data_IF_986497526186
#
_entry.id   IF_986497526186
#
_cell.length_a   1.000
_cell.length_b   1.000
_cell.length_c   1.000
_cell.angle_alpha   90.00
_cell.angle_beta   90.00
_cell.angle_gamma   90.00
#
_symmetry.space_group_name_H-M   'P 1'
#
loop_
_entity.id
_entity.type
_entity.pdbx_description
1 polymer ?
#
# COMPACT_ATOMS: atom_id res chain seq x y z
N UNK A 1 -3.67 -26.05 -7.46
CA UNK A 1 -4.08 -24.50 -7.31
C UNK A 1 -2.85 -23.95 -6.58
N UNK A 2 -2.04 -23.31 -7.30
CA UNK A 2 -1.16 -22.48 -6.77
C UNK A 2 -0.58 -21.46 -7.06
N UNK A 3 -1.45 -20.13 -7.36
CA UNK A 3 -1.09 -18.73 -8.30
C UNK A 3 -2.10 -18.02 -7.63
N UNK A 4 -2.17 -17.83 -6.00
CA UNK A 4 -3.42 -16.55 -5.90
C UNK A 4 -2.36 -15.65 -4.87
N UNK A 5 -0.93 -16.57 -4.77
CA UNK A 5 -0.25 -15.96 -3.09
C UNK A 5 1.26 -15.02 -4.02
N UNK A 6 1.38 -14.74 -5.21
CA UNK A 6 3.05 -14.33 -5.35
C UNK A 6 2.38 -12.97 -6.24
N UNK A 7 1.27 -12.70 -5.87
CA UNK A 7 0.48 -11.35 -7.20
C UNK A 7 0.86 -10.27 -5.92
N UNK A 8 0.59 -10.57 -4.53
CA UNK A 8 0.81 -9.76 -3.52
C UNK A 8 1.73 -9.43 -2.98
N UNK A 9 2.76 -9.58 -3.25
CA UNK A 9 4.50 -9.83 -2.84
C UNK A 9 5.02 -8.94 -3.55
N UNK A 10 4.43 -8.83 -5.44
CA UNK A 10 4.77 -7.86 -6.04
C UNK A 10 4.45 -6.36 -6.18
N UNK A 11 3.65 -6.26 -5.68
CA UNK A 11 3.17 -4.68 -5.78
C UNK A 11 3.31 -4.18 -4.29
N UNK A 12 3.65 -4.98 -3.26
CA UNK A 12 4.28 -4.64 -1.85
C UNK A 12 6.19 -4.41 -2.56
N UNK A 13 6.75 -5.23 -3.43
CA UNK A 13 7.93 -4.78 -3.77
C UNK A 13 8.44 -3.80 -4.79
N UNK A 14 7.25 -3.42 -5.05
CA UNK A 14 7.48 -2.07 -6.28
C UNK A 14 7.48 -0.93 -5.82
N UNK A 15 7.38 -1.02 -4.32
CA UNK A 15 7.51 0.39 -3.54
C UNK A 15 8.68 0.81 -3.45
N UNK A 16 8.75 2.14 -3.31
CA UNK A 16 10.38 2.68 -3.34
C UNK A 16 10.31 2.35 -1.44
N UNK A 17 11.55 2.66 -0.72
CA UNK A 17 12.48 2.40 0.79
C UNK A 17 10.79 3.92 1.31
N UNK A 18 11.00 4.62 0.79
CA UNK A 18 10.23 5.94 1.30
C UNK A 18 8.67 6.06 1.05
N UNK A 19 8.23 5.06 -0.11
CA UNK A 19 6.38 4.74 0.28
C UNK A 19 6.53 4.01 1.06
N UNK A 20 6.99 2.97 1.21
CA UNK A 20 6.90 2.50 2.32
C UNK A 20 7.24 2.50 3.54
N UNK A 21 7.98 4.22 4.09
CA UNK A 21 7.87 4.40 5.39
C UNK A 21 6.71 5.09 5.58
N UNK A 22 6.37 5.93 4.42
CA UNK A 22 5.34 6.78 4.32
C UNK A 22 3.70 5.74 4.49
N UNK A 23 3.25 4.82 3.96
CA UNK A 23 2.95 4.20 4.37
C UNK A 23 2.65 3.42 5.55
N UNK A 24 3.67 3.33 6.67
CA UNK A 24 3.63 2.31 7.84
C UNK A 24 3.35 4.10 8.82
N UNK A 25 3.39 5.29 8.64
CA UNK A 25 3.63 6.50 9.10
C UNK A 25 1.65 6.30 8.89
N UNK A 26 1.52 6.78 7.60
CA UNK A 26 0.02 6.78 7.43
C UNK A 26 -1.32 5.78 8.42
N UNK A 27 -0.50 4.29 8.02
CA UNK A 27 -1.48 3.40 8.88
C UNK A 27 -1.58 3.82 10.78
N UNK A 28 -0.21 4.42 10.92
CA UNK A 28 -0.33 4.48 12.37
C UNK A 28 -1.37 5.74 12.69
N UNK A 29 -1.18 6.76 11.67
CA UNK A 29 -1.68 8.00 11.94
C UNK A 29 -3.69 7.64 12.26
N UNK A 30 -3.81 6.72 11.12
CA UNK A 30 -5.20 6.68 10.83
C UNK A 30 -5.65 5.72 12.23
N UNK A 31 -4.71 4.54 12.58
CA UNK A 31 -4.84 3.89 14.09
C UNK A 31 -5.13 4.61 15.51
N UNK A 32 -4.04 5.87 15.30
CA UNK A 32 -4.50 6.92 16.17
C UNK A 32 -5.76 7.47 16.00
N UNK A 33 -6.25 7.89 15.13
CA UNK A 33 -7.56 8.44 14.52
C UNK A 33 -8.97 7.49 15.01
N UNK A 34 -8.58 6.64 15.71
CA UNK A 34 -9.23 5.01 16.10
C UNK A 34 -9.35 4.30 14.51
N UNK A 35 -9.23 4.69 13.48
CA UNK A 35 -9.21 3.22 12.60
C UNK A 35 -9.20 2.32 12.94
N UNK A 36 -9.90 1.00 12.88
CA UNK A 36 -9.33 -0.33 12.79
C UNK A 36 -8.02 -0.72 12.02
N UNK A 37 -6.94 -1.01 11.97
CA UNK A 37 -5.84 -1.75 11.77
C UNK A 37 -6.38 -2.36 10.05
N UNK A 38 -7.46 -3.58 9.59
CA UNK A 38 -7.37 -3.97 8.73
C UNK A 38 -8.26 -2.73 8.02
N UNK A 39 -8.96 -2.03 8.21
CA UNK A 39 -9.09 -0.44 7.26
C UNK A 39 -8.55 0.25 6.81
N UNK A 40 -7.26 0.95 7.99
CA UNK A 40 -6.31 1.57 8.27
C UNK A 40 -5.35 1.17 6.68
N UNK A 41 -5.19 -0.35 6.58
CA UNK A 41 -4.33 -0.95 5.48
C UNK A 41 -4.88 -1.04 4.41
N UNK A 42 -6.03 -0.87 4.53
CA UNK A 42 -7.02 -1.02 3.31
C UNK A 42 -7.02 0.34 2.69
N UNK A 43 -7.15 1.32 3.32
CA UNK A 43 -7.36 2.68 2.82
C UNK A 43 -5.76 3.16 2.31
N UNK A 44 -4.32 2.76 2.69
CA UNK A 44 -3.27 3.11 2.37
C UNK A 44 -2.53 1.99 1.36
N UNK A 45 -2.96 0.83 1.17
CA UNK A 45 -2.79 -0.32 -0.24
C UNK A 45 -4.02 0.62 -1.42
N UNK A 46 -5.06 1.38 -1.02
CA UNK A 46 -6.10 1.98 -1.98
C UNK A 46 -5.10 3.37 -2.92
N UNK A 47 -4.41 3.73 -1.57
CA UNK A 47 -3.67 5.18 -2.10
C UNK A 47 -2.50 4.37 -2.49
N UNK A 48 -1.73 3.98 -2.52
CA UNK A 48 -0.55 3.15 -3.31
C UNK A 48 -0.56 2.79 -4.62
N UNK A 49 -1.80 2.21 -4.61
CA UNK A 49 -2.61 2.11 -6.14
C UNK A 49 -2.52 2.91 -7.03
N UNK A 50 -3.35 3.64 -6.54
CA UNK A 50 -3.77 4.75 -7.19
C UNK A 50 -2.16 5.74 -7.80
N UNK A 51 -1.25 6.01 -6.78
CA UNK A 51 0.05 6.79 -7.29
C UNK A 51 0.81 5.74 -7.86
N UNK A 52 0.53 4.30 -8.02
CA UNK A 52 1.72 3.66 -9.30
C UNK A 52 0.92 3.66 -9.91
N UNK A 53 -0.54 4.00 -10.55
CA UNK A 53 -1.50 3.75 -11.10
C UNK A 53 -1.02 4.89 -12.40
N UNK A 54 -0.43 6.18 -11.88
CA UNK A 54 -0.06 7.53 -12.22
C UNK A 54 1.35 7.48 -12.66
N UNK A 55 2.35 6.61 -12.06
CA UNK A 55 3.64 6.42 -12.31
C UNK A 55 4.10 5.35 -13.25
N UNK A 56 2.97 4.59 -13.59
CA UNK A 56 3.31 3.69 -14.89
C UNK A 56 2.67 4.05 -16.32
N UNK A 57 2.24 4.74 -16.16
CA UNK A 57 0.77 5.98 -16.98
C UNK A 57 2.58 7.13 -18.11
N UNK A 58 3.53 6.99 -17.28
CA UNK A 58 4.74 7.58 -17.70
C UNK A 58 5.66 7.45 -18.80
N UNK A 59 5.74 5.94 -18.84
CA UNK A 59 6.67 5.16 -19.36
C UNK A 59 6.38 4.80 -21.37
#
# INVERSE_FOLDING_TARGET
MKGKTKMLDNDLLNLTHEQQQRAVEKIQELMAQGIGSGEAIALVAKQLREQNKNTQNHK
#
